data_IF_863565294474
#
_entry.id   IF_863565294474
#
_cell.length_a   1.000
_cell.length_b   1.000
_cell.length_c   1.000
_cell.angle_alpha   90.00
_cell.angle_beta   90.00
_cell.angle_gamma   90.00
#
_symmetry.space_group_name_H-M   'P 1'
#
loop_
_entity.id
_entity.type
_entity.pdbx_description
1 polymer ?
#
# COMPACT_ATOMS: atom_id res chain seq x y z
N UNK A 1 9.33 -17.49 1.15
CA UNK A 1 7.51 -17.38 1.29
C UNK A 1 7.23 -17.92 0.13
N UNK A 2 5.87 -18.90 -0.02
CA UNK A 2 5.39 -19.79 -0.88
C UNK A 2 4.54 -18.97 -1.53
N UNK A 3 3.74 -19.27 -2.88
CA UNK A 3 3.21 -18.12 -3.47
C UNK A 3 1.76 -17.72 -3.08
N UNK A 4 1.33 -18.94 -2.82
CA UNK A 4 -0.14 -18.69 -2.39
C UNK A 4 0.16 -17.91 -0.52
N UNK A 5 1.37 -17.97 -0.22
CA UNK A 5 1.01 -17.12 1.35
C UNK A 5 1.30 -15.62 0.56
N UNK A 6 2.55 -15.32 0.03
CA UNK A 6 2.25 -15.02 -1.65
C UNK A 6 0.88 -14.08 -1.31
N UNK A 7 -0.03 -14.23 -2.42
CA UNK A 7 -1.21 -13.92 -2.97
C UNK A 7 -2.24 -13.03 -2.01
N UNK A 8 -2.12 -14.41 -1.14
CA UNK A 8 -2.92 -13.97 0.22
C UNK A 8 -2.29 -12.67 1.16
N UNK A 9 -1.05 -12.27 1.28
CA UNK A 9 -0.21 -11.20 2.13
C UNK A 9 -0.60 -9.94 1.04
N UNK A 10 -0.25 -10.28 -0.10
CA UNK A 10 -0.66 -9.43 -1.38
C UNK A 10 -1.98 -8.57 -1.25
N UNK A 11 -3.02 -9.66 -0.98
CA UNK A 11 -4.44 -9.33 -1.03
C UNK A 11 -5.03 -8.92 0.41
N UNK A 12 -4.15 -9.19 1.80
CA UNK A 12 -4.37 -8.45 2.42
C UNK A 12 -4.35 -7.35 2.90
N UNK A 13 -3.09 -6.81 2.01
CA UNK A 13 -2.54 -5.92 2.09
C UNK A 13 -3.24 -4.74 0.97
N UNK A 14 -3.66 -5.23 -0.14
CA UNK A 14 -4.78 -4.17 -1.00
C UNK A 14 -6.03 -3.56 -0.28
N UNK A 15 -6.24 -4.38 0.18
CA UNK A 15 -7.68 -4.44 1.16
C UNK A 15 -7.81 -3.77 2.49
N UNK A 16 -6.81 -3.93 3.25
CA UNK A 16 -6.92 -3.52 4.37
C UNK A 16 -5.98 -2.06 4.35
N UNK A 17 -5.02 -1.99 3.73
CA UNK A 17 -4.15 -0.99 3.61
C UNK A 17 -4.11 -0.60 2.34
N UNK A 18 -4.41 -0.50 1.30
CA UNK A 18 -4.44 0.60 0.52
C UNK A 18 -5.70 0.96 0.60
N UNK A 19 -6.76 0.02 0.41
CA UNK A 19 -8.44 0.72 0.51
C UNK A 19 -8.95 1.22 1.85
N UNK A 20 -8.16 0.89 2.74
CA UNK A 20 -9.00 0.60 3.88
C UNK A 20 -10.08 0.56 4.59
N UNK A 21 -10.38 -0.97 4.06
CA UNK A 21 -11.66 -1.91 4.13
C UNK A 21 -11.78 -2.34 5.93
N UNK A 22 -13.02 -2.29 6.51
CA UNK A 22 -13.21 -2.89 7.48
C UNK A 22 -12.21 -4.09 8.12
N UNK A 23 -11.51 -3.74 9.28
CA UNK A 23 -11.06 -5.09 9.66
C UNK A 23 -11.62 -6.63 9.27
N UNK A 24 -12.81 -6.45 10.02
CA UNK A 24 -13.77 -8.26 10.07
C UNK A 24 -14.22 -8.32 8.68
N UNK A 25 -14.52 -7.54 7.90
CA UNK A 25 -14.76 -8.06 6.63
C UNK A 25 -13.53 -8.24 5.94
N UNK A 26 -12.31 -7.73 5.60
CA UNK A 26 -10.91 -7.96 5.29
C UNK A 26 -10.58 -9.70 5.76
N UNK A 27 -10.92 -9.55 7.14
CA UNK A 27 -10.49 -11.12 7.62
C UNK A 27 -11.30 -12.08 6.94
N UNK A 28 -12.56 -11.80 6.89
CA UNK A 28 -13.73 -12.67 6.66
C UNK A 28 -13.33 -13.20 5.17
N UNK A 29 -13.25 -11.93 4.37
CA UNK A 29 -13.46 -12.09 2.89
C UNK A 29 -12.08 -12.75 2.63
N UNK A 30 -10.63 -12.26 3.12
CA UNK A 30 -9.36 -13.02 2.63
C UNK A 30 -9.41 -14.53 2.80
N UNK A 31 -10.18 -15.09 4.56
CA UNK A 31 -9.65 -15.69 4.71
C UNK A 31 -10.48 -17.22 3.80
N UNK A 32 -11.76 -16.67 3.54
CA UNK A 32 -12.46 -17.13 2.06
C UNK A 32 -11.74 -17.49 0.97
N UNK A 33 -11.50 -16.43 0.48
CA UNK A 33 -10.40 -16.55 -0.78
C UNK A 33 -9.38 -17.51 -0.64
N UNK A 34 -8.29 -18.13 0.34
CA UNK A 34 -7.69 -18.62 -0.01
C UNK A 34 -7.88 -19.49 1.05
N UNK A 35 -9.00 -20.14 1.74
CA UNK A 35 -9.33 -20.97 2.25
C UNK A 35 -8.23 -21.72 3.42
N UNK A 36 -8.29 -20.23 4.51
CA UNK A 36 -7.33 -20.46 5.58
C UNK A 36 -8.59 -20.05 6.92
N UNK A 37 -8.27 -20.66 7.95
CA UNK A 37 -8.94 -19.73 9.01
C UNK A 37 -8.43 -18.20 9.27
N UNK A 38 -9.56 -17.65 9.70
CA UNK A 38 -9.14 -16.40 9.82
C UNK A 38 -8.53 -15.75 11.16
N UNK A 39 -7.76 -16.71 11.84
CA UNK A 39 -6.86 -16.88 12.65
C UNK A 39 -5.57 -16.34 11.89
N UNK A 40 -5.41 -17.26 10.62
CA UNK A 40 -4.09 -17.19 10.00
C UNK A 40 -4.24 -15.57 9.55
N UNK A 41 -5.24 -14.84 9.00
CA UNK A 41 -5.00 -13.83 8.54
C UNK A 41 -5.05 -12.74 9.51
N UNK A 42 -6.03 -12.86 10.95
CA UNK A 42 -5.40 -11.98 12.16
C UNK A 42 -3.43 -11.67 12.23
N UNK A 43 -3.06 -13.34 12.29
CA UNK A 43 -1.76 -13.42 12.69
C UNK A 43 -0.90 -12.52 11.48
N UNK A 44 -1.16 -12.61 10.15
CA UNK A 44 -0.54 -11.84 9.26
C UNK A 44 -0.80 -10.72 9.04
N UNK A 45 -2.02 -9.78 9.68
CA UNK A 45 -2.36 -8.43 10.13
C UNK A 45 -1.26 -8.00 10.93
N UNK A 46 -0.96 -8.79 12.31
CA UNK A 46 -0.32 -8.60 13.20
C UNK A 46 1.31 -8.31 13.00
N UNK A 47 1.51 -9.47 11.88
CA UNK A 47 3.12 -9.72 11.64
C UNK A 47 3.28 -8.91 10.09
N UNK A 48 2.89 -7.76 9.87
CA UNK A 48 2.22 -7.33 8.50
C UNK A 48 3.83 -6.73 8.27
N UNK A 49 4.21 -5.77 9.59
CA UNK A 49 5.85 -5.02 9.25
C UNK A 49 6.61 -6.25 8.90
N UNK A 50 6.89 -7.40 9.61
CA UNK A 50 7.89 -8.60 9.01
C UNK A 50 7.90 -8.86 7.52
N UNK A 51 6.60 -9.31 7.08
CA UNK A 51 6.62 -10.05 5.73
C UNK A 51 6.17 -9.08 4.75
N UNK A 52 5.86 -7.74 4.67
CA UNK A 52 5.87 -6.98 3.68
C UNK A 52 6.71 -6.24 3.02
N UNK A 53 7.99 -6.41 3.12
CA UNK A 53 9.19 -5.45 2.98
C UNK A 53 9.77 -7.14 1.60
N UNK A 54 9.18 -8.06 2.17
CA UNK A 54 9.60 -9.66 1.21
C UNK A 54 8.58 -9.92 -0.19
N UNK A 55 7.03 -8.99 0.11
CA UNK A 55 6.80 -8.54 -1.02
C UNK A 55 6.87 -7.85 -2.07
N UNK A 56 7.98 -6.89 -2.02
CA UNK A 56 8.85 -6.04 -2.44
C UNK A 56 10.45 -6.90 -3.74
N UNK A 57 10.56 -7.93 -2.87
CA UNK A 57 11.99 -8.88 -3.76
C UNK A 57 11.72 -9.97 -4.77
N UNK A 58 9.96 -9.17 -5.15
CA UNK A 58 9.63 -10.60 -6.18
C UNK A 58 8.30 -9.35 -7.08
N UNK A 59 8.55 -8.29 -7.18
CA UNK A 59 8.01 -8.01 -8.55
C UNK A 59 8.76 -6.13 -8.75
N UNK A 60 8.89 -5.79 -9.95
CA UNK A 60 9.28 -4.14 -10.13
C UNK A 60 8.06 -3.57 -9.70
N UNK A 61 7.76 -3.64 -8.12
CA UNK A 61 6.78 -2.77 -7.26
C UNK A 61 7.91 -2.13 -6.33
N UNK A 62 8.31 -1.42 -7.00
CA UNK A 62 9.10 -0.66 -6.41
C UNK A 62 8.47 1.02 -5.99
N UNK A 63 7.07 1.20 -6.49
CA UNK A 63 6.17 1.67 -6.02
C UNK A 63 5.65 1.69 -5.03
N UNK A 64 5.57 0.65 -4.66
CA UNK A 64 5.09 0.01 -3.31
C UNK A 64 5.94 0.62 -1.90
N UNK A 65 7.19 -0.33 -2.64
CA UNK A 65 8.13 -0.13 -0.99
C UNK A 65 8.63 1.37 -1.03
N UNK A 66 8.47 2.14 -2.10
CA UNK A 66 8.70 3.78 -1.70
C UNK A 66 7.56 4.26 -1.18
N UNK A 67 6.18 3.98 -1.88
CA UNK A 67 4.84 4.81 -0.85
C UNK A 67 5.12 4.35 0.75
N UNK A 68 5.45 2.84 1.28
CA UNK A 68 5.71 2.71 2.53
C UNK A 68 6.66 3.91 2.96
N UNK A 69 8.14 3.52 2.80
CA UNK A 69 8.69 4.73 2.88
C UNK A 69 8.34 6.39 3.15
N UNK A 70 7.74 6.81 2.31
CA UNK A 70 7.15 8.00 2.27
C UNK A 70 6.02 7.93 2.90
N UNK A 71 5.59 7.13 3.89
CA UNK A 71 4.21 6.91 4.71
C UNK A 71 4.82 7.04 6.25
N UNK A 72 6.09 6.21 6.47
CA UNK A 72 7.14 5.95 7.24
C UNK A 72 7.84 7.19 7.37
N UNK A 73 8.20 8.55 6.21
CA UNK A 73 9.10 9.45 6.61
C UNK A 73 7.63 10.79 7.04
N UNK A 74 7.03 10.65 6.47
CA UNK A 74 5.51 11.68 6.84
C UNK A 74 5.36 11.54 8.32
N UNK A 75 4.90 9.62 8.89
CA UNK A 75 4.77 9.78 10.30
C UNK A 75 6.06 10.12 11.38
N UNK A 76 7.31 10.02 10.85
CA UNK A 76 8.53 10.67 11.72
C UNK A 76 8.41 12.10 11.54
N UNK A 77 8.00 12.94 10.26
CA UNK A 77 8.37 14.25 10.23
C UNK A 77 6.87 14.74 11.10
N UNK A 78 5.69 14.09 11.65
CA UNK A 78 4.76 14.64 11.93
C UNK A 78 4.67 14.64 13.83
N UNK A 79 5.77 13.43 14.19
CA UNK A 79 6.85 13.58 15.58
C UNK A 79 7.65 14.63 15.43
N UNK A 80 8.40 15.04 14.43
CA UNK A 80 9.52 16.16 14.77
C UNK A 80 8.80 17.62 14.51
N UNK A 81 7.71 17.94 13.89
CA UNK A 81 7.35 18.86 13.99
C UNK A 81 6.32 19.04 15.23
N UNK A 82 5.99 17.81 16.13
CA UNK A 82 4.66 17.97 17.62
C UNK A 82 6.29 17.98 18.42
N UNK A 83 7.80 17.33 18.27
CA UNK A 83 8.36 17.94 19.28
C UNK A 83 9.24 19.46 19.17
N UNK A 84 8.98 19.93 17.87
CA UNK A 84 9.43 21.33 17.39
C UNK A 84 8.50 22.44 18.08
N UNK A 85 6.94 21.89 18.23
CA UNK A 85 5.82 22.34 18.40
C UNK A 85 6.17 22.71 20.10
N UNK A 86 6.01 21.77 21.04
CA UNK A 86 6.16 21.66 22.06
C UNK A 86 7.72 22.46 22.75
N UNK A 87 8.89 22.03 21.85
CA UNK A 87 9.85 23.35 22.21
C UNK A 87 9.85 24.91 21.88
N UNK A 88 8.40 24.95 21.51
CA UNK A 88 7.82 26.75 20.99
C UNK A 88 8.94 27.18 20.02
N UNK A 89 9.91 26.41 19.22
CA UNK A 89 10.46 26.44 17.20
C UNK A 89 9.19 26.42 16.87
N UNK A 90 8.77 27.41 16.25
CA UNK A 90 7.77 27.95 15.37
C UNK A 90 8.48 28.03 13.87
N UNK A 91 9.45 28.17 13.60
CA UNK A 91 10.43 28.08 12.59
C UNK A 91 10.57 27.12 12.12
N UNK A 92 11.25 25.89 13.04
CA UNK A 92 11.26 24.56 12.68
C UNK A 92 10.02 23.76 12.59
N UNK A 93 8.96 23.90 12.98
CA UNK A 93 7.55 23.53 13.31
C UNK A 93 7.10 23.51 11.69
N UNK A 94 6.95 25.10 11.33
CA UNK A 94 6.65 25.23 9.93
C UNK A 94 7.61 24.93 8.68
N UNK A 95 8.62 24.79 8.74
CA UNK A 95 9.48 24.21 7.87
C UNK A 95 9.13 22.55 7.34
N UNK A 96 9.20 22.10 8.77
CA UNK A 96 8.52 20.48 8.89
C UNK A 96 7.24 20.00 8.19
N UNK A 97 6.30 21.14 8.57
CA UNK A 97 4.81 21.10 7.76
C UNK A 97 4.62 21.42 6.35
N UNK A 98 5.94 22.00 6.00
CA UNK A 98 5.36 22.56 4.79
C UNK A 98 6.72 21.36 4.09
N UNK A 99 7.07 20.48 4.44
CA UNK A 99 8.02 19.24 3.69
C UNK A 99 6.89 18.48 4.09
N UNK A 100 5.84 18.22 4.82
CA UNK A 100 4.95 17.17 5.01
C UNK A 100 3.77 17.05 4.12
N UNK A 101 3.28 18.32 3.87
CA UNK A 101 2.55 18.87 2.19
C UNK A 101 3.28 18.53 1.07
N UNK A 102 4.76 18.91 0.94
CA UNK A 102 5.40 18.18 -0.42
C UNK A 102 5.25 16.83 -0.50
N UNK A 103 4.97 15.72 0.62
CA UNK A 103 5.41 14.37 0.39
C UNK A 103 3.96 13.95 0.27
N UNK A 104 3.20 14.46 0.77
CA UNK A 104 1.20 14.41 0.47
C UNK A 104 1.12 14.23 -0.97
N UNK A 105 1.54 15.65 -1.69
CA UNK A 105 1.70 15.77 -2.84
C UNK A 105 2.39 14.99 -3.59
N UNK A 106 3.35 14.65 -3.30
CA UNK A 106 4.11 13.70 -4.35
C UNK A 106 4.01 12.20 -4.45
N UNK A 107 3.21 11.49 -2.65
CA UNK A 107 2.54 10.07 -2.83
C UNK A 107 1.47 10.24 -3.44
N UNK A 108 0.17 11.50 -4.14
CA UNK A 108 -0.74 11.39 -4.31
C UNK A 108 -0.63 11.23 -5.85
N UNK A 109 0.67 12.00 -6.39
CA UNK A 109 0.91 11.54 -7.97
C UNK A 109 1.63 10.36 -8.35
N UNK A 110 2.43 9.60 -7.43
CA UNK A 110 2.72 8.30 -7.80
C UNK A 110 1.16 7.58 -7.65
N UNK A 111 0.37 7.59 -6.64
CA UNK A 111 -0.85 7.10 -7.12
C UNK A 111 -1.60 6.67 -8.24
N UNK A 112 -1.56 8.49 -8.38
CA UNK A 112 -2.34 9.03 -9.84
C UNK A 112 -2.08 7.92 -11.03
N UNK A 113 -0.48 8.37 -11.01
CA UNK A 113 0.70 7.63 -11.99
C UNK A 113 0.15 6.05 -12.08
N UNK A 114 0.41 5.44 -11.08
CA UNK A 114 0.50 3.93 -10.79
C UNK A 114 -0.68 3.39 -11.26
N UNK A 115 -2.33 4.19 -10.88
CA UNK A 115 -3.63 3.88 -11.11
C UNK A 115 -3.71 4.07 -12.68
N UNK A 116 -2.84 4.76 -13.24
CA UNK A 116 -3.17 4.80 -15.27
C UNK A 116 -1.99 4.06 -15.82
N UNK A 117 -0.69 3.53 -15.20
CA UNK A 117 -0.51 2.14 -16.17
C UNK A 117 -1.39 1.04 -15.77
N UNK A 118 -1.91 0.90 -14.14
CA UNK A 118 -2.58 -0.50 -14.44
C UNK A 118 -4.48 -0.23 -15.22
N UNK A 119 -4.27 0.76 -15.68
CA UNK A 119 -5.47 0.13 -16.16
C UNK A 119 -5.59 0.31 -18.06
N UNK A 120 -4.05 0.49 -18.88
CA UNK A 120 -3.06 0.48 -19.63
C UNK A 120 -3.19 -1.14 -19.92
N UNK A 121 -2.90 -1.79 -18.96
CA UNK A 121 -2.58 -3.19 -19.42
C UNK A 121 -3.85 -4.28 -19.21
N UNK A 122 -4.73 -3.58 -18.96
CA UNK A 122 -6.45 -4.27 -19.42
C UNK A 122 -7.30 -3.95 -20.90
N UNK A 123 -6.86 -3.56 -21.36
CA UNK A 123 -6.71 -3.09 -22.90
C UNK A 123 -6.33 -4.34 -24.22
N UNK A 124 -6.85 -5.77 -23.63
CA UNK A 124 -7.04 -7.03 -24.85
C UNK A 124 -8.11 -7.10 -24.98
N UNK A 125 -9.16 -6.04 -25.66
CA UNK A 125 -10.36 -6.40 -26.42
C UNK A 125 -9.54 -7.44 -27.59
N UNK A 126 -9.18 -8.93 -27.43
CA UNK A 126 -9.59 -9.69 -28.96
C UNK A 126 -10.75 -9.52 -29.70
N UNK A 127 -10.22 -9.06 -31.39
CA UNK A 127 -10.98 -9.10 -31.68
C UNK A 127 -9.89 -9.08 -33.45
N UNK A 128 -9.88 -10.71 -33.38
CA UNK A 128 -8.92 -11.21 -34.52
C UNK A 128 -9.68 -12.64 -34.49
N UNK A 129 -10.55 -12.67 -35.44
CA UNK A 129 -10.88 -14.37 -35.76
C UNK A 129 -12.40 -14.60 -35.45
N UNK A 130 -13.03 -14.61 -36.23
CA UNK A 130 -13.83 -15.57 -36.95
C UNK A 130 -15.26 -15.07 -37.56
N UNK A 131 -15.02 -15.09 -39.08
CA UNK A 131 -16.12 -15.74 -39.68
C UNK A 131 -16.46 -15.81 -41.05
N UNK A 132 -16.13 -17.38 -41.11
CA UNK A 132 -15.55 -17.63 -42.53
C UNK A 132 -17.45 -17.08 -43.22
N UNK A 133 -17.36 -16.62 -44.51
CA UNK A 133 -18.34 -16.83 -45.74
C UNK A 133 -17.79 -16.01 -46.74
#
# INVERSE_FOLDING_TARGET
MTPSERARRTRLWERYVLRGEPHEEVVSEVAAEFDVDEKTIREDLTSISHWLPRLDEFRDMSGVALLMELRANRQQLHQLADQARDAEDITQERKIREEINRAVNFERQLLDSDLKTGLTTGGKTVGEMMDDR
#
